data_IF_451585151969
#
_entry.id   IF_451585151969
#
_cell.length_a   1.000
_cell.length_b   1.000
_cell.length_c   1.000
_cell.angle_alpha   90.00
_cell.angle_beta   90.00
_cell.angle_gamma   90.00
#
_symmetry.space_group_name_H-M   'P 1'
#
loop_
_entity.id
_entity.type
_entity.pdbx_description
1 polymer ?
#
# COMPACT_ATOMS: atom_id res chain seq x y z
N UNK A 1 -19.77 3.63 -18.48
CA UNK A 1 -19.23 2.48 -18.39
C UNK A 1 -19.16 1.23 -17.49
N UNK A 2 -18.88 -0.21 -18.19
CA UNK A 2 -18.97 -1.12 -17.34
C UNK A 2 -17.63 -1.59 -16.59
N UNK A 3 -18.46 -1.22 -15.43
CA UNK A 3 -17.86 -2.20 -14.19
C UNK A 3 -17.50 -3.50 -14.15
N UNK A 4 -16.25 -3.54 -14.43
CA UNK A 4 -15.33 -5.38 -14.90
C UNK A 4 -15.46 -5.74 -13.35
N UNK A 5 -16.54 -6.92 -13.58
CA UNK A 5 -16.95 -7.57 -12.41
C UNK A 5 -15.46 -8.72 -12.17
N UNK A 6 -14.83 -8.01 -11.11
CA UNK A 6 -13.73 -8.44 -10.69
C UNK A 6 -14.08 -9.57 -9.10
N UNK A 7 -13.79 -10.69 -9.20
CA UNK A 7 -14.17 -11.24 -7.96
C UNK A 7 -12.68 -11.42 -7.36
N UNK A 8 -12.62 -11.14 -6.02
CA UNK A 8 -11.91 -11.04 -5.21
C UNK A 8 -11.33 -11.86 -3.99
N UNK A 9 -10.92 -12.96 -3.60
CA UNK A 9 -10.94 -13.62 -2.85
C UNK A 9 -12.56 -14.23 -2.22
N UNK A 10 -12.77 -14.72 -3.12
CA UNK A 10 -14.49 -14.65 -3.20
C UNK A 10 -15.30 -14.16 -3.13
N UNK A 11 -15.07 -12.44 -2.92
CA UNK A 11 -15.92 -11.57 -2.72
C UNK A 11 -15.60 -11.15 -4.40
N UNK A 12 -17.39 -10.92 -5.08
CA UNK A 12 -17.89 -10.37 -5.41
C UNK A 12 -17.82 -8.41 -5.26
N UNK A 13 -17.18 -7.99 -5.99
CA UNK A 13 -16.66 -6.44 -6.02
C UNK A 13 -17.63 -5.61 -6.31
N UNK A 14 -18.98 -6.36 -6.95
CA UNK A 14 -20.27 -5.40 -7.74
C UNK A 14 -21.02 -5.04 -6.50
N UNK A 15 -21.18 -6.05 -5.72
CA UNK A 15 -22.56 -6.51 -4.33
C UNK A 15 -21.78 -5.96 -3.51
N UNK A 16 -21.27 -5.61 -2.96
CA UNK A 16 -20.88 -4.44 -1.52
C UNK A 16 -21.23 -3.79 -1.32
N UNK A 17 -21.98 -3.91 0.10
CA UNK A 17 -23.28 -2.66 0.77
C UNK A 17 -22.27 -1.23 0.80
N UNK A 18 -22.83 -0.45 0.18
CA UNK A 18 -22.47 1.19 0.85
C UNK A 18 -23.27 1.55 2.18
N UNK A 19 -22.37 2.34 2.43
CA UNK A 19 -23.05 2.88 4.12
C UNK A 19 -22.97 4.25 4.09
N UNK A 20 -24.33 4.76 4.32
CA UNK A 20 -24.23 5.93 4.37
C UNK A 20 -23.87 6.42 5.85
N UNK A 21 -23.91 7.84 5.55
CA UNK A 21 -22.93 8.58 6.34
C UNK A 21 -23.88 8.51 8.21
N UNK A 22 -25.48 8.35 8.39
CA UNK A 22 -26.12 7.73 9.39
C UNK A 22 -25.69 6.07 9.65
N UNK A 23 -25.58 5.46 8.78
CA UNK A 23 -25.39 4.01 9.03
C UNK A 23 -24.25 3.93 9.82
N UNK A 24 -23.21 4.68 9.63
CA UNK A 24 -21.67 4.66 10.04
C UNK A 24 -22.19 5.16 11.07
N UNK A 25 -22.26 6.16 11.69
CA UNK A 25 -22.51 6.90 12.88
C UNK A 25 -23.22 5.49 13.91
N UNK A 26 -24.28 5.57 13.60
CA UNK A 26 -25.17 4.18 14.18
C UNK A 26 -23.72 2.92 14.92
N UNK A 27 -23.64 2.53 13.38
CA UNK A 27 -22.69 1.21 13.61
C UNK A 27 -21.63 1.44 14.30
N UNK A 28 -20.83 2.39 14.50
CA UNK A 28 -19.67 2.90 15.03
C UNK A 28 -20.18 3.04 16.94
N UNK A 29 -21.32 3.64 17.17
CA UNK A 29 -21.27 3.57 18.42
C UNK A 29 -21.94 2.39 18.75
N UNK A 30 -22.43 1.31 17.95
CA UNK A 30 -22.75 0.06 18.53
C UNK A 30 -21.08 -0.79 18.65
N UNK A 31 -20.16 -0.72 17.64
CA UNK A 31 -18.92 -1.16 17.97
C UNK A 31 -18.03 -0.65 19.24
N UNK A 32 -18.04 0.58 19.82
CA UNK A 32 -17.60 0.79 20.94
C UNK A 32 -18.55 0.17 22.04
N UNK A 33 -20.03 -0.06 22.02
CA UNK A 33 -20.38 -0.79 22.68
C UNK A 33 -19.73 -2.32 23.05
N UNK A 34 -19.19 -2.90 22.16
CA UNK A 34 -18.53 -4.19 21.86
C UNK A 34 -19.46 -5.13 20.60
N UNK A 35 -20.06 -4.63 19.97
CA UNK A 35 -21.28 -5.19 18.75
C UNK A 35 -20.45 -5.74 17.64
N UNK A 36 -20.20 -7.30 18.08
CA UNK A 36 -19.38 -7.49 16.87
C UNK A 36 -19.89 -7.77 15.59
N UNK A 37 -21.23 -7.82 15.46
CA UNK A 37 -22.01 -7.72 14.04
C UNK A 37 -21.80 -6.39 13.36
N UNK A 38 -22.02 -5.43 14.30
CA UNK A 38 -21.82 -3.83 13.70
C UNK A 38 -20.13 -4.01 13.02
N UNK A 39 -19.46 -4.23 13.96
CA UNK A 39 -18.08 -4.18 13.40
C UNK A 39 -18.22 -4.64 11.96
N UNK A 40 -18.34 -6.22 11.44
CA UNK A 40 -18.48 -7.16 10.76
C UNK A 40 -19.14 -5.99 9.90
N UNK A 41 -20.21 -5.72 9.94
CA UNK A 41 -21.12 -5.22 8.63
C UNK A 41 -20.50 -3.55 8.41
N UNK A 42 -19.87 -2.90 9.45
CA UNK A 42 -18.80 -1.90 9.08
C UNK A 42 -16.95 -2.06 8.74
N UNK A 43 -16.99 -3.21 8.71
CA UNK A 43 -15.80 -3.72 7.85
C UNK A 43 -16.29 -4.30 5.86
N UNK A 44 -17.29 -5.09 6.19
CA UNK A 44 -17.78 -5.03 4.79
C UNK A 44 -18.64 -3.74 4.13
N UNK A 45 -19.07 -2.84 4.71
CA UNK A 45 -19.76 -1.11 4.32
C UNK A 45 -17.70 -0.75 3.84
N UNK A 46 -17.22 -1.07 4.07
CA UNK A 46 -15.68 -0.47 3.76
C UNK A 46 -14.66 -1.06 2.56
N UNK A 47 -15.01 -2.07 2.40
CA UNK A 47 -14.20 -3.05 1.24
C UNK A 47 -14.09 -2.45 0.24
N UNK A 48 -15.19 -1.61 -0.56
CA UNK A 48 -14.13 -0.76 -1.85
C UNK A 48 -13.27 0.48 -1.29
N UNK A 49 -13.11 0.73 -0.02
CA UNK A 49 -11.92 1.49 0.11
C UNK A 49 -10.41 0.82 0.14
N UNK A 50 -10.40 -0.36 0.56
CA UNK A 50 -9.61 -1.46 0.50
C UNK A 50 -9.25 -1.25 -1.20
N UNK A 51 -10.46 -2.00 -1.87
CA UNK A 51 -10.25 -1.98 -3.08
C UNK A 51 -9.37 -0.82 -3.94
N UNK A 52 -10.15 0.25 -3.77
CA UNK A 52 -9.59 1.40 -4.52
C UNK A 52 -7.71 1.95 -3.73
N UNK A 53 -7.47 1.27 -2.59
CA UNK A 53 -6.26 1.50 -2.74
C UNK A 53 -5.07 0.56 -3.46
N UNK A 54 -5.81 -0.56 -2.95
CA UNK A 54 -5.04 -1.98 -3.38
C UNK A 54 -4.94 -1.67 -4.82
N UNK A 55 -5.78 -1.00 -6.34
CA UNK A 55 -5.48 -1.08 -7.65
C UNK A 55 -4.21 0.11 -7.52
N UNK A 56 -3.65 0.87 -6.43
CA UNK A 56 -2.27 1.72 -6.74
C UNK A 56 -1.13 0.97 -6.71
N UNK A 57 -1.67 -0.32 -6.29
CA UNK A 57 -0.30 -1.40 -6.10
C UNK A 57 -0.20 -2.68 -6.98
N UNK A 58 -1.31 -2.13 -8.03
CA UNK A 58 -1.14 -3.17 -9.09
C UNK A 58 0.36 -3.07 -9.94
N UNK A 59 1.42 -2.34 -9.83
CA UNK A 59 2.35 -2.74 -10.43
C UNK A 59 3.36 -3.49 -9.39
N UNK A 60 3.39 -4.20 -8.47
CA UNK A 60 3.72 -4.66 -7.72
C UNK A 60 3.52 -6.19 -8.26
N UNK A 61 4.94 -6.98 -8.11
CA UNK A 61 4.46 -8.74 -9.24
C UNK A 61 3.90 -9.44 -7.68
N UNK A 62 2.79 -8.43 -6.41
CA UNK A 62 2.29 -9.77 -5.51
C UNK A 62 0.81 -9.73 -6.09
N UNK A 63 0.05 -11.24 -5.90
CA UNK A 63 -0.88 -11.28 -5.95
C UNK A 63 -1.79 -10.46 -5.88
N UNK A 64 -2.94 -9.68 -6.30
CA UNK A 64 -4.19 -8.87 -5.59
C UNK A 64 -5.01 -9.14 -4.24
N UNK A 65 -4.99 -10.58 -4.49
CA UNK A 65 -5.58 -11.25 -3.24
C UNK A 65 -4.97 -10.91 -1.77
N UNK A 66 -3.71 -11.12 -1.79
CA UNK A 66 -2.96 -10.82 -1.06
C UNK A 66 -2.82 -10.10 -0.28
N UNK A 67 -2.70 -8.53 -1.68
CA UNK A 67 -2.53 -7.60 -0.73
C UNK A 67 -4.27 -7.20 -0.50
N UNK A 68 -5.07 -7.53 -1.03
CA UNK A 68 -6.71 -7.06 -0.94
C UNK A 68 -6.89 -7.87 1.03
N UNK A 69 -5.89 -9.08 1.36
CA UNK A 69 -6.52 -9.56 2.92
C UNK A 69 -5.62 -8.26 3.26
N UNK A 70 -4.11 -8.23 3.19
CA UNK A 70 -3.50 -7.28 4.13
C UNK A 70 -4.13 -6.11 4.15
N UNK A 71 -4.25 -5.57 2.99
CA UNK A 71 -5.43 -4.11 3.00
C UNK A 71 -7.11 -4.37 4.10
N UNK A 72 -7.24 -4.75 4.20
CA UNK A 72 -8.47 -5.19 5.18
C UNK A 72 -7.56 -5.83 6.54
N UNK A 73 -6.39 -6.20 6.93
CA UNK A 73 -5.82 -5.82 8.14
C UNK A 73 -5.74 -4.68 8.41
N UNK A 74 -5.27 -3.92 7.52
CA UNK A 74 -5.04 -2.57 8.08
C UNK A 74 -6.47 -1.87 8.34
N UNK A 75 -7.33 -1.90 7.51
CA UNK A 75 -8.72 -1.62 8.02
C UNK A 75 -9.21 -2.35 9.27
N UNK A 76 -9.25 -3.06 9.26
CA UNK A 76 -9.61 -3.35 10.74
C UNK A 76 -8.70 -2.96 11.63
N UNK A 77 -7.31 -3.00 11.39
CA UNK A 77 -6.48 -1.88 12.48
C UNK A 77 -7.38 -0.79 12.72
N UNK A 78 -7.99 -0.13 11.77
CA UNK A 78 -7.84 1.92 11.44
C UNK A 78 -9.38 1.42 12.74
N UNK A 79 -10.16 0.41 12.06
CA UNK A 79 -11.23 0.37 13.00
C UNK A 79 -11.07 0.66 14.04
N UNK A 80 -10.40 -0.79 14.97
CA UNK A 80 -10.26 -0.52 16.27
C UNK A 80 -9.70 0.70 16.99
N UNK A 81 -8.70 1.36 16.35
CA UNK A 81 -7.93 2.36 16.84
C UNK A 81 -8.41 4.16 16.44
N UNK A 82 -9.63 3.84 15.87
CA UNK A 82 -10.31 4.98 15.15
C UNK A 82 -10.84 5.79 16.37
N UNK A 83 -10.53 7.22 16.57
CA UNK A 83 -11.20 7.78 17.60
C UNK A 83 -12.48 8.79 17.02
N UNK A 84 -13.45 8.76 17.03
CA UNK A 84 -14.37 9.79 16.93
C UNK A 84 -14.46 11.55 17.34
N UNK A 85 -13.41 11.64 18.24
CA UNK A 85 -13.23 13.09 18.76
C UNK A 85 -12.57 13.38 18.20
N UNK A 86 -11.43 12.98 17.13
CA UNK A 86 -10.72 13.71 16.41
C UNK A 86 -11.05 14.86 15.69
N UNK A 87 -11.90 14.59 15.26
CA UNK A 87 -13.19 15.53 14.14
C UNK A 87 -12.59 14.91 13.11
N UNK A 88 -12.20 13.81 12.50
CA UNK A 88 -11.70 13.76 11.00
C UNK A 88 -12.74 12.42 10.50
N UNK A 89 -12.61 12.60 9.15
CA UNK A 89 -13.52 11.23 8.63
C UNK A 89 -12.78 10.01 8.87
N UNK A 90 -13.50 9.32 9.19
CA UNK A 90 -12.93 7.64 8.91
C UNK A 90 -11.97 7.23 8.15
N UNK A 91 -12.52 7.48 6.71
CA UNK A 91 -11.74 7.23 5.29
C UNK A 91 -9.93 8.18 5.68
N UNK A 92 -10.13 9.19 6.19
CA UNK A 92 -8.82 10.08 6.27
C UNK A 92 -7.47 9.24 6.85
N UNK A 93 -8.26 8.45 8.09
CA UNK A 93 -7.45 7.78 9.41
C UNK A 93 -7.31 6.38 8.55
N UNK A 94 -8.28 5.67 7.77
CA UNK A 94 -7.88 4.53 7.51
C UNK A 94 -6.93 4.11 6.08
N UNK A 95 -7.13 5.02 5.42
CA UNK A 95 -5.90 5.16 4.16
C UNK A 95 -4.73 4.97 4.49
N UNK A 96 -4.57 5.90 5.13
CA UNK A 96 -2.56 5.95 5.82
C UNK A 96 -2.51 4.29 6.49
N UNK A 97 -3.34 3.97 7.55
CA UNK A 97 -3.35 2.59 7.61
C UNK A 97 -3.03 1.32 6.86
N UNK A 98 -4.51 1.47 6.14
CA UNK A 98 -4.44 0.48 4.56
C UNK A 98 -2.76 0.18 4.24
N UNK A 99 -2.50 2.05 3.76
CA UNK A 99 -1.51 1.99 2.80
C UNK A 99 -0.04 1.74 3.80
N UNK A 100 0.07 1.88 5.24
CA UNK A 100 1.39 1.24 5.49
C UNK A 100 1.23 -0.12 5.76
N UNK A 101 0.47 -0.70 6.30
CA UNK A 101 0.30 -2.61 6.17
C UNK A 101 0.65 -3.08 4.96
N UNK A 102 0.25 -2.97 3.36
CA UNK A 102 0.13 -2.89 2.35
C UNK A 102 1.65 -2.28 1.95
N UNK A 103 2.49 -1.24 2.20
CA UNK A 103 3.75 -1.14 2.25
C UNK A 103 4.73 -2.46 2.98
N UNK A 104 4.34 -2.51 4.29
CA UNK A 104 4.82 -3.64 5.29
C UNK A 104 4.97 -4.76 4.69
N UNK A 105 3.98 -5.22 3.99
CA UNK A 105 3.78 -6.78 3.47
C UNK A 105 4.66 -6.66 2.47
N UNK A 106 4.76 -5.77 1.50
CA UNK A 106 5.53 -5.38 0.35
C UNK A 106 7.06 -5.39 0.48
N UNK A 107 7.24 -4.81 1.52
CA UNK A 107 8.76 -5.06 2.04
C UNK A 107 8.91 -6.31 2.76
N UNK A 108 8.29 -7.07 3.06
CA UNK A 108 8.90 -8.05 4.13
C UNK A 108 8.58 -9.30 3.66
N UNK A 109 8.10 -9.14 2.31
CA UNK A 109 7.50 -10.48 1.14
C UNK A 109 8.72 -10.55 0.30
N UNK A 110 9.55 -10.06 0.40
CA UNK A 110 10.44 -9.91 -0.68
C UNK A 110 11.43 -11.18 0.00
N UNK A 111 11.35 -12.42 -1.36
CA UNK A 111 12.44 -13.92 -1.12
C UNK A 111 14.06 -13.70 -0.79
N UNK A 112 14.63 -12.47 -0.43
CA UNK A 112 15.55 -11.73 0.16
C UNK A 112 15.47 -10.62 0.78
N UNK A 113 16.25 -10.00 1.96
CA UNK A 113 16.30 -9.40 2.74
C UNK A 113 17.44 -8.26 2.08
N UNK A 114 17.26 -7.18 1.04
CA UNK A 114 18.50 -6.42 1.30
C UNK A 114 18.36 -5.28 2.21
N UNK A 115 19.61 -5.02 2.62
CA UNK A 115 19.55 -4.03 3.68
C UNK A 115 19.04 -2.38 3.25
N UNK A 116 18.98 -2.09 3.67
CA UNK A 116 18.27 -0.18 3.11
C UNK A 116 19.60 0.14 2.76
N UNK A 117 20.39 0.60 3.22
CA UNK A 117 21.85 0.80 2.71
C UNK A 117 22.46 0.54 1.16
N UNK A 118 21.94 -0.97 0.99
CA UNK A 118 22.01 -1.79 -0.45
C UNK A 118 20.87 -0.82 -1.05
N UNK A 119 19.62 -0.45 -0.66
CA UNK A 119 18.71 -0.34 -1.72
C UNK A 119 18.70 1.42 -1.60
N UNK A 120 19.16 2.02 -0.54
CA UNK A 120 19.73 2.98 -1.28
C UNK A 120 21.11 3.74 -2.18
N UNK A 121 21.61 2.84 -1.66
CA UNK A 121 22.95 2.98 -3.39
C UNK A 121 22.50 2.71 -4.83
N UNK A 122 21.53 1.44 -4.52
CA UNK A 122 21.04 0.77 -5.82
C UNK A 122 20.15 2.17 -6.64
N UNK A 123 19.31 2.43 -5.51
CA UNK A 123 18.81 3.48 -6.13
C UNK A 123 19.49 4.85 -6.30
N UNK A 124 20.36 5.51 -5.91
CA UNK A 124 20.74 6.38 -6.56
C UNK A 124 21.70 6.44 -7.53
N UNK A 125 22.33 4.98 -7.72
CA UNK A 125 23.37 4.37 -9.23
C UNK A 125 22.34 4.38 -10.41
N UNK A 126 21.01 3.91 -10.26
CA UNK A 126 19.69 3.97 -10.78
C UNK A 126 19.53 5.93 -11.56
N UNK A 127 19.58 6.49 -10.57
CA UNK A 127 18.94 7.44 -10.92
C UNK A 127 20.58 8.06 -11.82
N UNK A 128 20.83 8.11 -10.81
CA UNK A 128 22.53 8.51 -11.43
C UNK A 128 23.08 8.14 -13.08
N UNK A 129 22.50 6.89 -13.83
CA UNK A 129 22.73 6.13 -14.82
C UNK A 129 21.38 7.02 -15.63
N UNK A 130 20.48 7.45 -15.36
CA UNK A 130 19.44 7.70 -16.07
C UNK A 130 19.80 9.61 -16.21
N UNK A 131 20.32 9.87 -15.69
CA UNK A 131 20.82 11.64 -15.69
C UNK A 131 21.74 11.57 -16.51
N UNK A 132 22.66 10.45 -16.35
CA UNK A 132 24.32 10.66 -17.29
C UNK A 132 23.83 9.89 -18.68
N UNK A 133 22.96 9.10 -19.03
CA UNK A 133 22.57 8.62 -20.30
C UNK A 133 21.89 9.94 -20.99
N UNK A 134 21.09 10.39 -19.88
CA UNK A 134 20.51 11.62 -21.26
C UNK A 134 21.66 12.92 -21.50
N UNK A 135 22.44 12.55 -20.47
CA UNK A 135 23.67 13.62 -20.73
C UNK A 135 24.80 13.76 -21.92
N UNK A 136 25.07 12.37 -21.73
CA UNK A 136 26.18 12.00 -22.36
C UNK A 136 25.21 11.39 -23.91
N UNK A 137 24.05 11.14 -23.80
CA UNK A 137 23.15 10.12 -25.18
C UNK A 137 24.21 8.64 -25.19
N UNK A 138 24.68 8.58 -24.28
CA UNK A 138 25.10 6.88 -24.59
C UNK A 138 24.97 6.69 -23.15
N UNK A 139 25.14 4.65 -22.74
CA UNK A 139 25.02 4.58 -21.59
C UNK A 139 26.27 4.42 -20.49
N UNK A 140 25.99 4.97 -19.65
CA UNK A 140 27.30 5.07 -18.73
C UNK A 140 28.26 4.05 -18.28
N UNK A 141 28.93 4.40 -17.97
CA UNK A 141 30.05 3.08 -17.82
C UNK A 141 29.89 2.98 -15.93
N UNK A 142 30.31 1.96 -14.74
CA UNK A 142 29.97 1.95 -13.68
C UNK A 142 30.52 2.94 -13.03
N UNK A 143 32.21 2.98 -13.44
CA UNK A 143 33.41 3.92 -12.96
C UNK A 143 32.79 5.49 -12.77
N UNK A 144 31.87 6.25 -14.15
CA UNK A 144 31.32 7.26 -14.49
C UNK A 144 30.06 7.47 -13.52
N UNK A 145 29.36 6.49 -13.20
CA UNK A 145 28.57 6.37 -12.12
C UNK A 145 28.66 6.68 -10.62
N UNK A 146 30.04 5.61 -9.99
CA UNK A 146 30.31 5.55 -9.16
C UNK A 146 31.00 7.01 -8.56
N UNK A 147 31.60 7.39 -9.67
CA UNK A 147 31.93 8.85 -9.35
C UNK A 147 30.80 10.40 -9.21
N UNK A 148 29.75 9.82 -9.86
CA UNK A 148 28.95 10.89 -9.70
C UNK A 148 27.95 10.73 -8.57
N UNK A 149 27.63 9.30 -8.10
CA UNK A 149 27.05 9.42 -6.48
C UNK A 149 28.14 9.11 -5.57
N UNK A 150 29.49 9.58 -5.81
CA UNK A 150 31.06 9.95 -5.15
C UNK A 150 30.71 8.24 -3.69
N UNK A 151 30.83 6.73 -4.69
CA UNK A 151 31.00 6.01 -3.83
C UNK A 151 31.97 4.88 -4.73
N UNK A 152 32.13 4.28 -3.58
CA UNK A 152 33.27 3.44 -4.16
C UNK A 152 32.64 2.65 -5.59
N UNK A 153 33.04 1.77 -6.41
CA UNK A 153 33.03 0.89 -7.30
C UNK A 153 32.36 -0.61 -7.52
N UNK A 154 33.33 -0.86 -6.28
CA UNK A 154 32.66 -1.94 -5.70
C UNK A 154 31.25 -2.14 -4.98
N UNK A 155 31.12 -0.53 -4.70
CA UNK A 155 29.84 -0.68 -3.48
C UNK A 155 28.90 -0.87 -4.79
N UNK A 156 28.98 -0.16 -5.70
CA UNK A 156 27.57 0.39 -6.78
C UNK A 156 27.65 -0.80 -7.26
N UNK A 157 28.94 -1.75 -7.36
CA UNK A 157 28.40 -3.65 -8.21
C UNK A 157 27.74 -4.02 -7.60
N UNK A 158 27.57 -3.88 -6.48
CA UNK A 158 27.20 -5.13 -5.63
C UNK A 158 25.39 -4.84 -5.29
N UNK A 159 25.22 -3.48 -5.64
CA UNK A 159 24.29 -3.03 -5.10
C UNK A 159 22.77 -3.33 -6.85
#
# INVERSE_FOLDING_TARGET
>A
MARKKVEICGVNTSSLPLLSEEEKEDLFERIEQGDLLAREHYIKGNLRLVLSIIQRFSGSNENADDLFQVGCIGLMKAIDNFDRNLNVKFSTYAVPMIIGEVKRYLRDNHSMRVSRSLRDTAYKAINAREVLTKKLNHEPTIDVIAKEIDMKKEDVLFA
#
